data_IF_601138606855
#
_entry.id   IF_601138606855
#
_cell.length_a   1.000
_cell.length_b   1.000
_cell.length_c   1.000
_cell.angle_alpha   90.00
_cell.angle_beta   90.00
_cell.angle_gamma   90.00
#
_symmetry.space_group_name_H-M   'P 1'
#
loop_
_entity.id
_entity.type
_entity.pdbx_description
1 polymer ?
#
# COMPACT_ATOMS: atom_id res chain seq x y z
N UNK A 1 -10.13 3.42 -8.04
CA UNK A 1 -11.29 3.27 -7.14
C UNK A 1 -12.50 2.46 -6.88
N UNK A 2 -12.48 1.85 -6.06
CA UNK A 2 -13.71 1.00 -6.04
C UNK A 2 -14.82 1.51 -5.40
N UNK A 3 -15.94 1.86 -5.79
CA UNK A 3 -17.08 2.34 -5.46
C UNK A 3 -17.78 1.93 -3.79
N UNK A 4 -17.68 0.49 -3.87
CA UNK A 4 -18.11 -0.07 -2.78
C UNK A 4 -16.88 -0.50 -1.97
N UNK A 5 -16.77 -0.39 -0.63
CA UNK A 5 -16.13 -0.77 0.41
C UNK A 5 -16.47 -2.72 0.74
N UNK A 6 -15.00 -3.05 0.78
CA UNK A 6 -15.72 -4.66 0.98
C UNK A 6 -14.24 -4.58 1.95
N UNK A 7 -14.09 -6.05 2.88
CA UNK A 7 -12.98 -6.84 3.45
C UNK A 7 -11.92 -6.89 2.36
N UNK A 8 -10.90 -8.06 3.02
CA UNK A 8 -10.14 -8.94 2.40
C UNK A 8 -10.73 -10.16 1.79
N UNK A 9 -11.34 -10.65 0.93
CA UNK A 9 -12.29 -11.39 0.15
C UNK A 9 -11.82 -11.71 -1.19
N UNK A 10 -11.47 -13.37 -1.59
CA UNK A 10 -10.82 -13.53 -2.76
C UNK A 10 -11.44 -12.85 -3.53
N UNK A 11 -13.01 -12.45 -3.59
CA UNK A 11 -13.65 -11.98 -4.95
C UNK A 11 -12.76 -10.03 -4.73
N UNK A 12 -13.10 -9.79 -3.74
CA UNK A 12 -12.23 -7.80 -3.77
C UNK A 12 -11.17 -7.91 -4.39
N UNK A 13 -10.04 -9.10 -3.67
CA UNK A 13 -8.87 -8.73 -4.49
C UNK A 13 -8.91 -8.85 -6.24
N UNK A 14 -9.39 -10.10 -6.12
CA UNK A 14 -9.64 -10.25 -7.83
C UNK A 14 -9.89 -9.14 -8.67
N UNK A 15 -11.39 -8.23 -8.42
CA UNK A 15 -11.69 -7.49 -8.50
C UNK A 15 -10.88 -6.32 -8.64
N UNK A 16 -9.99 -6.14 -8.11
CA UNK A 16 -8.60 -4.99 -7.59
C UNK A 16 -7.16 -5.53 -8.65
N UNK A 17 -7.10 -6.66 -8.98
CA UNK A 17 -6.55 -6.91 -9.65
C UNK A 17 -6.83 -7.20 -11.39
N UNK A 18 -8.05 -7.03 -11.79
CA UNK A 18 -8.09 -6.77 -12.36
C UNK A 18 -8.77 -5.51 -13.27
N UNK A 19 -8.83 -4.51 -11.78
CA UNK A 19 -9.22 -3.25 -12.32
C UNK A 19 -7.95 -2.67 -12.28
N UNK A 20 -6.68 -2.98 -11.75
CA UNK A 20 -5.32 -2.51 -12.52
C UNK A 20 -4.87 -2.98 -13.77
N UNK A 21 -5.35 -4.08 -13.95
CA UNK A 21 -4.38 -5.04 -15.28
C UNK A 21 -5.49 -4.11 -16.25
N UNK A 22 -6.59 -3.76 -15.95
CA UNK A 22 -7.65 -3.15 -17.40
C UNK A 22 -7.40 -1.55 -17.32
N UNK A 23 -6.60 -0.72 -17.27
CA UNK A 23 -6.37 0.25 -16.87
C UNK A 23 -5.84 0.76 -18.05
N UNK A 24 -6.22 2.05 -18.84
CA UNK A 24 -5.93 2.69 -20.33
C UNK A 24 -5.79 3.82 -20.09
N UNK A 25 -4.28 4.12 -21.11
CA UNK A 25 -4.03 5.66 -21.18
C UNK A 25 -4.94 6.62 -21.81
N UNK A 26 -4.43 8.31 -22.27
CA UNK A 26 -5.35 8.97 -22.32
C UNK A 26 -6.20 9.25 -23.88
N UNK A 27 -5.29 7.78 -24.24
CA UNK A 27 -5.99 7.59 -25.66
C UNK A 27 -6.79 6.04 -26.13
N UNK A 28 -7.22 5.62 -24.71
CA UNK A 28 -8.10 4.58 -24.85
C UNK A 28 -6.89 3.31 -24.98
N UNK A 29 -5.57 3.43 -24.97
CA UNK A 29 -5.14 1.96 -25.68
C UNK A 29 -4.86 1.68 -23.80
N UNK A 30 -4.92 -0.04 -24.02
CA UNK A 30 -4.74 -0.73 -22.71
C UNK A 30 -2.95 -0.63 -22.33
N UNK A 31 -2.75 -0.35 -21.23
CA UNK A 31 -1.61 -0.19 -20.52
C UNK A 31 -1.52 -1.26 -19.99
N UNK A 32 -0.20 -2.04 -19.36
CA UNK A 32 0.15 -3.39 -18.87
C UNK A 32 0.52 -2.95 -17.41
N UNK A 33 -0.34 -3.52 -16.49
CA UNK A 33 0.12 -2.38 -14.96
C UNK A 33 -0.14 -4.22 -14.26
N UNK A 34 0.81 -4.29 -13.69
CA UNK A 34 0.78 -5.49 -12.43
C UNK A 34 0.95 -5.06 -11.28
N UNK A 35 0.22 -5.75 -10.28
CA UNK A 35 -0.06 -5.71 -9.06
C UNK A 35 1.21 -5.92 -8.72
N UNK A 36 1.96 -4.82 -7.39
CA UNK A 36 3.22 -5.02 -7.02
C UNK A 36 3.10 -5.36 -5.48
N UNK A 37 2.11 -4.34 -5.00
CA UNK A 37 2.34 -4.06 -3.46
C UNK A 37 0.82 -4.12 -3.10
N UNK A 38 0.33 -4.66 -1.45
CA UNK A 38 -0.83 -4.66 -1.00
C UNK A 38 -0.57 -4.06 0.10
N UNK A 39 -1.13 -2.93 0.66
CA UNK A 39 -0.80 -2.09 1.54
C UNK A 39 -2.12 -2.15 2.46
N UNK A 40 -2.23 -2.33 4.17
CA UNK A 40 -3.33 -2.61 4.71
C UNK A 40 -3.43 -2.39 6.08
N UNK A 41 -4.47 -2.19 6.58
CA UNK A 41 -4.66 -1.35 7.68
C UNK A 41 -4.03 -2.66 9.04
N UNK A 42 -3.32 -2.28 9.97
CA UNK A 42 -3.33 -3.52 11.06
C UNK A 42 -4.94 -4.22 11.45
N UNK A 43 -4.08 -5.54 11.34
CA UNK A 43 -5.73 -6.46 11.98
C UNK A 43 -6.82 -7.09 10.49
N UNK A 44 -5.91 -6.91 9.28
CA UNK A 44 -6.24 -7.69 7.91
C UNK A 44 -5.30 -8.36 7.67
N UNK A 45 -4.10 -7.95 8.18
CA UNK A 45 -2.40 -9.08 7.41
C UNK A 45 -2.74 -10.47 7.46
N UNK A 46 -3.55 -11.20 9.01
CA UNK A 46 -3.37 -12.84 8.75
C UNK A 46 -4.48 -13.32 8.17
N UNK A 47 -5.73 -12.29 7.74
CA UNK A 47 -7.18 -13.34 6.99
C UNK A 47 -6.19 -13.08 5.34
N UNK A 48 -5.32 -12.20 4.78
CA UNK A 48 -4.61 -11.84 3.84
C UNK A 48 -4.21 -12.85 3.68
N UNK A 49 -2.94 -13.12 4.75
CA UNK A 49 -1.73 -14.45 4.21
C UNK A 49 -2.57 -15.44 4.50
N UNK A 50 -3.71 -15.74 4.94
CA UNK A 50 -4.40 -17.09 4.95
C UNK A 50 -4.87 -17.64 3.48
N UNK A 51 -5.72 -15.59 2.78
CA UNK A 51 -5.95 -15.84 1.57
C UNK A 51 -4.77 -16.20 0.37
N UNK A 52 -3.52 -15.69 0.42
CA UNK A 52 -2.37 -15.54 -0.40
C UNK A 52 -1.75 -17.03 -0.28
N UNK A 53 -1.62 -17.43 1.25
CA UNK A 53 -0.33 -18.93 1.00
C UNK A 53 -1.82 -19.97 1.00
N UNK A 54 -3.15 -20.07 1.00
CA UNK A 54 -3.75 -21.58 1.13
C UNK A 54 -4.00 -21.79 -0.33
N UNK A 55 -3.44 -22.86 -0.73
CA UNK A 55 -3.85 -23.65 -2.19
C UNK A 55 -5.23 -23.57 -2.12
N UNK A 56 -5.67 -24.42 -1.55
CA UNK A 56 -7.25 -24.63 -1.62
C UNK A 56 -8.21 -23.37 -1.07
N UNK A 57 -9.38 -23.48 -1.35
CA UNK A 57 -10.20 -22.48 -0.71
C UNK A 57 -11.87 -23.60 -0.73
N UNK A 58 -12.69 -22.93 0.44
CA UNK A 58 -13.92 -23.93 0.04
C UNK A 58 -14.89 -22.82 -0.59
N UNK A 59 -15.54 -23.34 -1.61
CA UNK A 59 -16.51 -23.17 -2.31
C UNK A 59 -17.91 -23.68 -2.03
N UNK A 60 -18.98 -23.49 -2.10
CA UNK A 60 -20.23 -24.11 -2.20
C UNK A 60 -20.04 -25.16 -3.48
N UNK A 61 -20.77 -26.56 -2.44
CA UNK A 61 -20.63 -27.93 -3.97
C UNK A 61 -18.59 -28.07 -3.91
N UNK A 62 -17.68 -27.19 -3.34
CA UNK A 62 -16.07 -27.90 -3.49
C UNK A 62 -15.37 -27.80 -2.07
N UNK A 63 -15.24 -28.42 -1.49
CA UNK A 63 -14.56 -27.91 0.14
C UNK A 63 -12.87 -27.94 -0.39
N UNK A 64 -12.30 -28.60 -1.67
CA UNK A 64 -10.68 -28.16 -1.78
C UNK A 64 -10.81 -27.73 -3.46
N UNK A 65 -11.70 -26.46 -3.80
CA UNK A 65 -11.35 -25.97 -4.95
C UNK A 65 -10.26 -24.99 -4.96
N UNK A 66 -9.13 -25.16 -5.82
CA UNK A 66 -7.90 -24.56 -6.01
C UNK A 66 -8.20 -22.69 -6.09
N UNK A 67 -7.82 -22.24 -5.49
CA UNK A 67 -7.48 -21.34 -4.74
C UNK A 67 -6.57 -20.50 -5.78
N UNK A 68 -7.05 -19.32 -7.10
CA UNK A 68 -6.73 -18.60 -7.94
C UNK A 68 -5.41 -17.19 -7.41
N UNK A 69 -5.87 -17.33 -6.33
CA UNK A 69 -4.66 -16.07 -5.62
C UNK A 69 -3.42 -16.99 -4.85
N UNK A 70 -3.62 -17.89 -5.49
CA UNK A 70 -2.12 -18.22 -4.38
C UNK A 70 -1.10 -18.67 -5.73
N UNK A 71 -0.99 -17.91 -6.81
CA UNK A 71 -0.18 -17.87 -8.01
C UNK A 71 0.46 -16.44 -7.70
N UNK A 72 -0.38 -15.38 -6.90
CA UNK A 72 0.45 -14.16 -6.14
C UNK A 72 0.37 -14.16 -4.91
N UNK A 73 1.13 -15.05 -4.81
CA UNK A 73 1.42 -15.42 -3.47
C UNK A 73 2.93 -14.21 -3.04
N UNK A 74 3.30 -14.55 -4.35
CA UNK A 74 4.82 -13.33 -4.08
C UNK A 74 4.10 -11.79 -3.92
N UNK A 75 3.04 -11.67 -3.95
CA UNK A 75 2.97 -9.97 -3.93
C UNK A 75 3.72 -9.65 -2.31
N UNK A 76 4.02 -8.29 -1.98
CA UNK A 76 4.22 -7.80 -1.32
C UNK A 76 3.12 -7.13 -0.48
N UNK A 77 3.30 -7.76 0.86
CA UNK A 77 2.13 -7.44 1.61
C UNK A 77 2.18 -6.46 2.62
N UNK A 78 1.93 -5.43 2.75
CA UNK A 78 2.68 -4.11 4.09
C UNK A 78 1.50 -3.77 4.80
N UNK A 79 1.65 -4.13 6.08
CA UNK A 79 1.08 -3.32 7.06
C UNK A 79 1.54 -2.15 7.57
N UNK A 80 0.76 -1.11 7.18
CA UNK A 80 0.83 0.23 8.05
C UNK A 80 -0.49 0.51 8.85
N UNK A 81 0.36 0.73 10.00
CA UNK A 81 -0.33 0.93 11.43
C UNK A 81 -1.07 2.48 11.08
N UNK A 82 -0.54 3.76 10.65
CA UNK A 82 -0.76 5.01 9.84
C UNK A 82 -2.19 5.01 9.26
N UNK A 83 -2.67 4.24 8.88
CA UNK A 83 -3.62 4.08 8.37
C UNK A 83 -4.98 4.16 8.97
N UNK A 84 -4.59 3.19 10.67
CA UNK A 84 -5.46 2.97 11.03
C UNK A 84 -5.49 4.32 12.49
N UNK A 85 -4.77 4.88 12.66
CA UNK A 85 -4.58 6.33 12.86
C UNK A 85 -5.45 7.29 12.40
N UNK A 86 -4.94 7.41 11.18
CA UNK A 86 -5.89 8.63 10.29
C UNK A 86 -7.30 8.04 10.15
N UNK A 87 -7.81 6.93 10.08
CA UNK A 87 -8.84 6.69 10.13
C UNK A 87 -9.83 6.66 11.73
N UNK A 88 -8.63 6.99 12.61
CA UNK A 88 -9.75 6.72 14.32
C UNK A 88 -9.65 5.91 14.41
N UNK A 89 -8.80 4.68 14.13
CA UNK A 89 -8.46 3.64 15.38
C UNK A 89 -9.64 2.62 14.47
N UNK A 90 -9.22 1.36 15.32
CA UNK A 90 -10.28 0.26 15.28
C UNK A 90 -11.70 0.28 15.68
N UNK A 91 -12.77 0.05 14.79
CA UNK A 91 -14.23 0.58 14.73
C UNK A 91 -14.66 1.31 14.02
N UNK A 92 -14.27 1.94 12.84
CA UNK A 92 -13.90 2.91 11.94
C UNK A 92 -13.67 2.02 10.53
N UNK A 93 -14.45 2.37 9.33
CA UNK A 93 -14.14 1.83 8.42
C UNK A 93 -12.38 1.84 7.69
N UNK A 94 -11.87 1.28 6.95
CA UNK A 94 -10.25 1.53 7.14
C UNK A 94 -10.17 1.17 5.41
N UNK A 95 -9.51 1.91 4.62
CA UNK A 95 -9.49 1.62 3.54
C UNK A 95 -8.02 0.79 3.65
N UNK A 96 -7.75 -0.17 2.30
CA UNK A 96 -7.13 -1.33 1.84
C UNK A 96 -6.11 -0.31 0.48
N UNK A 97 -4.91 -0.16 0.07
CA UNK A 97 -4.73 -0.09 -1.12
C UNK A 97 -3.70 -1.26 -1.87
N UNK A 98 -3.96 -1.27 -3.18
CA UNK A 98 -3.25 -1.81 -3.96
C UNK A 98 -2.23 -1.54 -5.23
N UNK A 99 -0.86 -1.28 -5.38
CA UNK A 99 -0.39 -0.46 -5.87
C UNK A 99 0.51 -1.47 -7.15
N UNK A 100 0.80 -0.80 -7.95
CA UNK A 100 1.45 -1.55 -9.11
C UNK A 100 3.01 -1.72 -8.53
N UNK A 101 3.68 -2.30 -9.34
CA UNK A 101 4.80 -3.02 -9.89
C UNK A 101 5.60 -1.32 -10.13
N UNK A 102 6.71 -1.08 -9.15
CA UNK A 102 7.04 0.04 -9.69
C UNK A 102 7.97 0.29 -11.20
N UNK A 103 8.04 -1.61 -11.35
CA UNK A 103 8.68 -1.09 -13.32
C UNK A 103 7.79 -0.86 -13.96
N UNK A 104 6.29 -1.15 -13.88
CA UNK A 104 4.85 -0.75 -14.89
C UNK A 104 4.44 0.67 -14.61
N UNK A 105 4.61 1.35 -13.53
CA UNK A 105 4.13 2.87 -12.99
C UNK A 105 4.91 3.15 -11.95
N UNK A 106 5.08 4.57 -12.10
CA UNK A 106 6.03 5.55 -11.54
C UNK A 106 4.37 6.00 -10.36
N UNK A 107 4.10 6.06 -9.34
CA UNK A 107 2.98 5.95 -8.96
C UNK A 107 3.19 7.20 -7.81
N UNK A 108 4.71 7.36 -7.08
CA UNK A 108 4.79 8.33 -6.15
C UNK A 108 6.74 8.27 -6.32
N UNK A 109 7.21 9.94 -6.95
CA UNK A 109 8.45 9.98 -6.58
C UNK A 109 8.45 10.76 -5.72
N UNK A 110 9.86 10.40 -4.85
CA UNK A 110 10.60 11.72 -3.83
C UNK A 110 11.68 11.59 -4.40
N UNK A 111 11.81 13.31 -4.30
CA UNK A 111 12.92 14.06 -5.08
C UNK A 111 13.61 14.75 -4.00
N UNK A 112 15.07 14.35 -3.67
CA UNK A 112 15.69 14.94 -2.45
C UNK A 112 16.76 16.36 -3.52
N UNK A 113 16.65 17.48 -3.21
CA UNK A 113 17.72 18.62 -3.39
C UNK A 113 18.88 18.16 -3.48
N UNK A 114 19.54 18.20 -4.75
CA UNK A 114 20.68 18.46 -5.48
C UNK A 114 20.84 16.30 -4.76
N UNK A 115 19.77 15.31 -5.03
CA UNK A 115 20.50 13.88 -5.16
C UNK A 115 21.03 13.61 -3.66
N UNK A 116 20.59 14.43 -2.85
CA UNK A 116 20.94 14.24 -0.94
C UNK A 116 20.14 13.56 -0.45
N UNK A 117 20.29 12.36 -0.42
CA UNK A 117 19.46 11.00 0.71
C UNK A 117 19.50 10.93 2.13
N UNK A 118 20.60 11.61 2.15
CA UNK A 118 21.21 11.29 3.66
C UNK A 118 21.70 12.78 3.99
N UNK A 119 20.60 13.26 4.69
CA UNK A 119 21.10 14.44 6.19
C UNK A 119 22.37 14.99 6.46
N UNK A 120 22.46 16.41 6.30
CA UNK A 120 23.60 16.97 6.26
C UNK A 120 23.87 17.17 8.02
N UNK A 121 24.87 16.66 8.07
CA UNK A 121 25.26 17.22 9.94
C UNK A 121 26.13 18.04 9.89
N UNK A 122 25.99 19.24 10.63
CA UNK A 122 27.09 20.17 10.48
C UNK A 122 27.51 20.31 12.51
N UNK A 123 28.43 20.60 12.32
CA UNK A 123 29.18 21.13 13.93
C UNK A 123 29.35 22.60 13.90
N UNK A 124 28.43 23.51 14.84
CA UNK A 124 28.80 24.79 14.85
C UNK A 124 29.38 25.19 16.27
N UNK A 125 30.67 26.12 16.69
CA UNK A 125 30.55 26.80 17.73
C UNK A 125 29.97 27.64 18.01
N UNK A 126 28.93 28.11 19.08
CA UNK A 126 28.07 29.59 18.84
C UNK A 126 29.38 30.46 20.01
N UNK A 127 29.70 31.45 19.69
CA UNK A 127 30.88 32.67 20.07
C UNK A 127 29.89 32.78 21.40
N UNK A 128 30.78 32.64 22.68
CA UNK A 128 30.09 33.26 23.86
C UNK A 128 29.63 32.17 24.61
N UNK A 129 29.00 30.80 23.61
CA UNK A 129 29.03 29.52 24.55
C UNK A 129 29.93 28.62 24.72
N UNK A 130 29.94 28.17 25.50
CA UNK A 130 30.51 26.59 26.32
C UNK A 130 30.39 25.39 25.75
N UNK A 131 30.39 25.33 24.55
CA UNK A 131 29.35 23.96 24.06
C UNK A 131 29.68 23.92 22.66
N UNK A 132 28.89 22.84 21.34
CA UNK A 132 28.84 22.65 20.25
C UNK A 132 27.51 22.53 20.15
N UNK A 133 27.18 23.13 19.26
CA UNK A 133 25.29 22.72 18.68
C UNK A 133 25.81 22.10 16.96
N UNK A 134 24.93 20.76 17.09
CA UNK A 134 24.96 20.12 15.68
C UNK A 134 23.63 20.97 15.20
N UNK A 135 23.91 21.42 13.83
CA UNK A 135 22.42 21.52 13.00
C UNK A 135 22.68 20.23 11.89
N UNK A 136 21.16 19.70 11.59
CA UNK A 136 20.89 18.38 10.69
C UNK A 136 19.65 19.42 9.90
N UNK A 137 20.10 19.46 8.86
CA UNK A 137 18.91 19.62 7.61
C UNK A 137 18.57 18.23 6.83
N UNK A 138 17.56 18.43 5.99
CA UNK A 138 17.58 17.61 5.01
C UNK A 138 16.38 17.97 3.81
N UNK A 139 16.71 18.06 2.67
CA UNK A 139 15.55 18.93 1.76
C UNK A 139 14.96 17.72 0.71
N UNK A 140 13.71 17.42 1.14
CA UNK A 140 12.72 16.58 0.36
C UNK A 140 11.60 16.69 -0.53
N UNK A 141 11.35 16.35 -1.42
CA UNK A 141 9.62 16.59 -1.78
C UNK A 141 8.92 15.15 -2.17
N UNK A 142 7.96 15.18 -2.12
CA UNK A 142 6.94 13.76 -2.68
C UNK A 142 6.39 14.58 -3.46
N UNK A 143 6.23 14.08 -4.82
CA UNK A 143 5.16 14.19 -5.99
C UNK A 143 4.08 12.56 -6.41
N UNK A 144 3.04 12.75 -6.67
CA UNK A 144 2.13 12.03 -7.19
C UNK A 144 2.81 12.44 -8.71
N UNK A 145 3.39 11.24 -9.63
CA UNK A 145 3.54 11.02 -11.08
C UNK A 145 2.19 10.58 -11.67
N UNK A 146 1.82 9.74 -11.34
CA UNK A 146 0.79 8.68 -12.10
C UNK A 146 -0.74 8.20 -11.16
N UNK A 147 -1.95 8.53 -11.53
CA UNK A 147 -2.80 8.02 -10.45
C UNK A 147 -3.33 6.51 -11.26
N UNK A 148 -2.96 5.88 -12.18
CA UNK A 148 -3.03 4.75 -12.41
C UNK A 148 -1.60 3.48 -11.53
N UNK A 149 -1.25 3.88 -11.21
CA UNK A 149 0.06 3.09 -10.37
C UNK A 149 -1.09 2.84 -8.87
N UNK A 150 -2.25 3.43 -8.50
CA UNK A 150 -2.52 2.61 -7.42
C UNK A 150 -4.54 2.71 -7.38
N UNK A 151 -4.30 1.53 -6.36
CA UNK A 151 -6.60 1.36 -6.60
C UNK A 151 -6.37 1.49 -4.85
N UNK A 152 -7.28 2.30 -4.62
CA UNK A 152 -7.99 2.52 -3.33
C UNK A 152 -9.36 1.01 -3.27
N UNK A 153 -9.42 0.61 -2.13
CA UNK A 153 -10.89 0.07 -1.60
C UNK A 153 -10.99 0.64 -0.62
N UNK A 154 -12.08 1.09 -0.36
CA UNK A 154 -13.06 1.73 0.54
C UNK A 154 -12.46 1.25 1.96
N UNK A 155 -12.62 -0.37 1.84
CA UNK A 155 -12.67 -1.22 2.88
C UNK A 155 -14.31 -1.15 3.61
N UNK A 156 -14.00 -1.71 4.97
CA UNK A 156 -14.92 -2.24 5.81
C UNK A 156 -13.96 -1.08 7.25
N UNK A 157 -15.30 -1.74 8.38
CA UNK A 157 -15.12 -1.47 9.39
C UNK A 157 -14.51 -2.77 10.30
N UNK A 158 -13.31 -2.69 11.11
CA UNK A 158 -12.68 -3.08 11.85
C UNK A 158 -12.55 -3.15 13.31
N UNK A 159 -13.36 -4.32 13.94
CA UNK A 159 -13.71 -4.16 15.58
C UNK A 159 -11.96 -4.08 15.94
N UNK A 160 -11.80 -3.63 16.97
CA UNK A 160 -10.68 -4.35 18.00
C UNK A 160 -10.50 -5.57 18.15
N UNK A 161 -9.40 -6.29 17.92
CA UNK A 161 -9.44 -7.62 18.16
C UNK A 161 -9.40 -7.86 19.65
N UNK A 162 -8.92 -6.88 20.86
CA UNK A 162 -9.27 -6.81 22.29
C UNK A 162 -10.93 -6.69 22.91
N UNK A 163 -11.62 -6.94 22.03
CA UNK A 163 -13.05 -6.03 22.36
C UNK A 163 -13.70 -4.97 22.96
#
# INVERSE_FOLDING_TARGET
MLTTGTGITQAAVQAMILALSTQKDEFDQPIIVRPGKMILPAGLTFDTYTLFNSPYIHTTGNTQAVNPLYAYKDLEIIEDPTINALCGGFGNVMPWFMTANTADSEFIEVDYLNGQEVPTIRRMETPGQLGFVWDIYLDWGINVMDFRGAIKNPGVKIDSPLG
#
